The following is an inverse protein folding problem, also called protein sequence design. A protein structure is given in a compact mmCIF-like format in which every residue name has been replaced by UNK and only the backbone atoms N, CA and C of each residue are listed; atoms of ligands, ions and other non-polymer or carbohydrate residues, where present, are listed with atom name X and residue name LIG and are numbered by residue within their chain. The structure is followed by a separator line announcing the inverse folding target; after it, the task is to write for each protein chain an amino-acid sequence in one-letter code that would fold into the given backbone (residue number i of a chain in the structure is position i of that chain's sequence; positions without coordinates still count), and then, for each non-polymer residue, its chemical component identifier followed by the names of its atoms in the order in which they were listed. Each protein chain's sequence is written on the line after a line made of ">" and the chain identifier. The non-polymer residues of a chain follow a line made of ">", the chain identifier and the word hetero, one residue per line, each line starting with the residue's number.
data_IF_132189443515
#
_entry.id   IF_132189443515
#
_cell.length_a   1.000
_cell.length_b   1.000
_cell.length_c   1.000
_cell.angle_alpha   90.00
_cell.angle_beta   90.00
_cell.angle_gamma   90.00
#
_symmetry.space_group_name_H-M   'P 1'
#
loop_
_entity.id
_entity.type
_entity.pdbx_description
1 polymer ?
#
# COMPACT_ATOMS: atom_id res chain seq x y z
N UNK A 1 32.65 5.73 12.13
CA UNK A 1 31.57 5.48 12.13
C UNK A 1 31.38 3.98 11.27
N UNK A 2 30.81 2.58 12.01
CA UNK A 2 30.32 1.53 11.36
C UNK A 2 29.24 1.73 10.77
N UNK A 3 28.49 1.62 9.80
CA UNK A 3 27.64 1.92 9.09
C UNK A 3 26.36 0.62 9.66
N UNK A 4 27.33 -0.86 9.52
CA UNK A 4 26.19 -1.63 10.20
C UNK A 4 25.77 -1.47 11.14
N UNK A 5 26.53 -1.24 12.58
CA UNK A 5 26.66 -1.05 13.88
C UNK A 5 25.38 -0.10 14.17
N UNK A 6 25.40 1.00 12.99
CA UNK A 6 24.44 2.17 12.87
C UNK A 6 22.78 1.83 12.55
N UNK A 7 22.92 0.87 11.37
CA UNK A 7 21.81 -0.11 10.98
C UNK A 7 21.20 -1.22 12.18
N UNK A 8 22.28 -1.57 12.26
CA UNK A 8 21.63 -2.53 13.60
C UNK A 8 21.14 -2.01 14.91
N UNK A 9 21.51 -0.63 15.45
CA UNK A 9 20.82 0.37 16.17
C UNK A 9 19.66 0.90 16.15
N UNK A 10 19.82 1.61 14.79
CA UNK A 10 18.12 1.66 14.05
C UNK A 10 17.13 1.00 14.48
N UNK A 11 17.57 -0.63 13.89
CA UNK A 11 16.49 -1.63 14.29
C UNK A 11 15.81 -2.37 15.57
N UNK A 12 16.99 -2.01 16.48
CA UNK A 12 16.71 -2.02 18.10
C UNK A 12 15.89 -1.24 18.43
N UNK A 13 16.18 0.46 17.98
CA UNK A 13 15.25 1.58 18.04
C UNK A 13 13.78 1.21 17.49
N UNK A 14 13.77 0.75 16.03
CA UNK A 14 12.27 0.79 15.43
C UNK A 14 12.65 -0.91 14.76
N UNK A 15 11.86 -1.94 15.14
CA UNK A 15 12.22 -2.86 14.91
C UNK A 15 11.32 -3.25 13.21
N UNK A 16 12.56 -4.07 12.50
CA UNK A 16 11.82 -4.35 11.33
C UNK A 16 10.55 -4.69 11.10
N UNK A 17 9.37 -4.59 10.74
CA UNK A 17 8.07 -4.79 10.37
C UNK A 17 8.11 -6.11 9.57
N UNK A 18 6.88 -7.16 9.93
CA UNK A 18 6.35 -8.11 9.13
C UNK A 18 6.01 -7.74 7.90
N UNK A 19 6.23 -8.48 6.89
CA UNK A 19 5.67 -8.16 5.21
C UNK A 19 5.95 -9.32 4.18
N UNK A 20 4.38 -9.00 3.32
CA UNK A 20 4.24 -9.82 2.79
C UNK A 20 4.53 -9.16 1.08
N UNK A 21 5.24 -9.14 0.58
CA UNK A 21 5.32 -8.81 -0.74
C UNK A 21 4.96 -9.58 -2.25
N UNK A 22 4.72 -8.96 -3.01
CA UNK A 22 4.21 -9.86 -4.40
C UNK A 22 4.82 -9.15 -5.56
N UNK A 23 5.10 -10.00 -6.32
CA UNK A 23 5.28 -10.28 -7.89
C UNK A 23 3.93 -9.52 -8.64
N UNK A 24 3.90 -8.96 -9.60
CA UNK A 24 3.28 -8.57 -10.78
C UNK A 24 3.07 -9.40 -12.05
N UNK A 25 2.53 -10.37 -12.20
CA UNK A 25 2.12 -10.87 -13.49
C UNK A 25 0.71 -10.48 -14.46
N UNK A 26 1.10 -10.40 -15.47
CA UNK A 26 0.31 -9.93 -16.34
C UNK A 26 -0.45 -11.21 -17.00
N UNK A 27 -1.82 -11.55 -16.69
CA UNK A 27 -2.52 -12.75 -17.07
C UNK A 27 -3.94 -12.36 -16.38
N UNK A 28 -4.62 -13.44 -17.00
CA UNK A 28 -5.83 -13.07 -16.66
C UNK A 28 -6.55 -13.96 -15.51
N UNK A 29 -7.06 -13.04 -14.54
CA UNK A 29 -7.62 -13.80 -13.30
C UNK A 29 -8.73 -14.42 -13.11
N UNK A 30 -9.38 -14.87 -12.20
CA UNK A 30 -10.26 -15.54 -11.66
C UNK A 30 -11.19 -14.73 -10.75
N UNK A 31 -12.24 -14.90 -9.94
CA UNK A 31 -12.93 -14.06 -9.45
C UNK A 31 -12.08 -14.32 -7.79
N UNK A 32 -12.02 -15.18 -7.70
CA UNK A 32 -10.92 -15.71 -6.13
C UNK A 32 -9.74 -15.55 -6.03
N UNK A 33 -8.82 -15.09 -6.99
CA UNK A 33 -7.36 -14.64 -7.33
C UNK A 33 -6.81 -13.26 -6.70
N UNK A 34 -5.65 -13.35 -5.83
CA UNK A 34 -5.59 -12.22 -5.83
C UNK A 34 -4.86 -11.41 -6.62
N UNK A 35 -4.82 -10.18 -7.32
CA UNK A 35 -4.90 -9.18 -8.26
C UNK A 35 -5.14 -7.54 -8.05
N UNK A 36 -4.76 -7.82 -9.30
CA UNK A 36 -4.73 -5.83 -9.29
C UNK A 36 -5.80 -5.60 -10.86
N UNK A 37 -6.89 -4.87 -10.84
CA UNK A 37 -8.15 -4.76 -11.73
C UNK A 37 -8.63 -5.91 -11.63
N UNK A 38 -9.47 -6.16 -13.26
CA UNK A 38 -10.51 -7.06 -13.86
C UNK A 38 -11.31 -6.98 -12.60
N UNK A 39 -12.21 -7.91 -13.13
CA UNK A 39 -14.08 -8.62 -12.23
C UNK A 39 -13.49 -9.26 -11.11
N UNK A 40 -14.27 -7.85 -9.96
CA UNK A 40 -13.95 -8.43 -8.42
C UNK A 40 -15.09 -9.61 -8.05
N UNK A 41 -14.56 -10.64 -6.76
CA UNK A 41 -15.20 -11.13 -6.18
C UNK A 41 -16.41 -10.17 -6.01
N UNK A 42 -17.56 -10.11 -6.14
CA UNK A 42 -18.41 -9.83 -5.31
C UNK A 42 -20.14 -10.22 -4.83
N UNK A 43 -20.61 -10.47 -3.85
CA UNK A 43 -22.03 -11.50 -4.01
C UNK A 43 -23.09 -10.16 -4.45
N UNK A 44 -24.00 -10.85 -5.70
CA UNK A 44 -24.76 -9.82 -5.94
C UNK A 44 -25.64 -9.28 -5.05
N UNK A 45 -25.97 -10.12 -3.61
CA UNK A 45 -26.83 -9.04 -2.99
C UNK A 45 -26.15 -8.76 -1.89
N UNK A 46 -25.06 -7.66 -2.63
CA UNK A 46 -24.76 -6.93 -1.43
C UNK A 46 -24.62 -5.64 -2.13
N UNK A 47 -24.48 -4.59 -1.50
CA UNK A 47 -24.57 -3.28 -2.28
C UNK A 47 -22.82 -3.29 -3.14
N UNK A 48 -23.08 -2.92 -3.77
CA UNK A 48 -21.62 -2.63 -4.48
C UNK A 48 -20.97 -0.82 -4.46
N UNK A 49 -19.52 -1.13 -3.71
CA UNK A 49 -19.31 0.24 -3.52
C UNK A 49 -19.16 1.50 -4.60
N UNK A 50 -20.05 2.51 -4.38
CA UNK A 50 -20.08 4.04 -4.88
C UNK A 50 -19.47 5.01 -4.38
N UNK A 51 -18.87 5.90 -4.88
CA UNK A 51 -18.50 7.33 -4.86
C UNK A 51 -19.37 8.03 -4.53
N UNK A 52 -19.32 9.30 -3.32
CA UNK A 52 -20.07 10.18 -3.12
C UNK A 52 -20.08 11.93 -3.44
N UNK A 53 -18.92 11.72 -4.18
CA UNK A 53 -18.56 13.25 -4.44
C UNK A 53 -17.37 13.20 -5.91
N UNK A 54 -17.13 14.66 -6.18
CA UNK A 54 -16.43 15.01 -7.33
C UNK A 54 -16.43 14.36 -8.72
N UNK A 55 -17.91 14.40 -8.77
CA UNK A 55 -18.08 13.98 -9.94
C UNK A 55 -18.48 12.07 -10.15
N UNK A 56 -18.17 11.58 -8.85
CA UNK A 56 -18.63 10.59 -8.61
C UNK A 56 -19.61 9.70 -8.24
N UNK A 57 -20.52 10.84 -7.31
CA UNK A 57 -21.48 10.23 -6.62
C UNK A 57 -22.41 9.95 -7.47
N UNK A 58 -22.70 8.51 -6.66
CA UNK A 58 -23.59 7.43 -6.78
C UNK A 58 -22.96 6.47 -8.05
N UNK A 59 -22.02 6.60 -8.64
CA UNK A 59 -21.02 5.67 -9.94
C UNK A 59 -20.11 4.54 -9.42
N UNK A 60 -20.70 3.52 -9.54
CA UNK A 60 -19.72 2.56 -8.84
C UNK A 60 -17.98 3.25 -8.72
N UNK A 61 -17.61 2.26 -8.47
CA UNK A 61 -15.85 2.60 -7.97
C UNK A 61 -15.37 1.11 -8.95
N UNK A 62 -13.66 1.36 -8.97
CA UNK A 62 -13.22 0.68 -10.04
C UNK A 62 -12.22 -0.18 -8.94
N UNK A 63 -12.32 -1.76 -9.25
CA UNK A 63 -11.77 -2.60 -8.30
C UNK A 63 -10.24 -2.59 -8.47
N UNK A 64 -9.27 -1.52 -7.44
CA UNK A 64 -7.90 -1.64 -7.41
C UNK A 64 -7.14 -2.68 -7.20
N UNK A 65 -7.50 -3.35 -6.10
CA UNK A 65 -6.57 -4.78 -6.16
C UNK A 65 -7.72 -5.20 -5.00
N UNK A 66 -7.40 -6.81 -4.90
CA UNK A 66 -8.12 -7.52 -3.81
C UNK A 66 -6.99 -8.51 -3.60
N UNK A 67 -7.49 -9.00 -2.24
CA UNK A 67 -6.09 -10.19 -2.01
C UNK A 67 -7.14 -11.21 -1.27
N UNK A 68 -7.02 -12.84 -1.52
CA UNK A 68 -7.68 -13.88 -1.53
C UNK A 68 -6.48 -14.31 -0.33
N UNK A 69 -6.50 -13.92 1.15
CA UNK A 69 -5.93 -14.40 2.48
C UNK A 69 -5.88 -15.97 2.57
N UNK A 70 -7.09 -16.83 1.94
CA UNK A 70 -6.76 -18.28 1.75
C UNK A 70 -5.77 -18.84 0.74
N UNK A 71 -5.73 -18.02 -0.19
CA UNK A 71 -4.25 -18.64 -1.25
C UNK A 71 -3.07 -17.82 -0.40
N UNK A 72 -2.45 -16.91 0.55
CA UNK A 72 -1.30 -16.26 0.81
C UNK A 72 -0.69 -16.90 1.93
N UNK A 73 0.57 -16.30 2.27
CA UNK A 73 0.87 -17.12 3.38
C UNK A 73 1.07 -16.10 4.22
N UNK A 74 0.68 -16.44 5.77
CA UNK A 74 0.39 -16.15 6.54
C UNK A 74 1.62 -14.91 6.99
N UNK A 75 0.93 -13.89 7.37
CA UNK A 75 1.61 -12.45 8.06
C UNK A 75 1.43 -11.90 9.41
N UNK A 76 1.93 -12.11 9.65
CA UNK A 76 1.63 -11.73 11.55
C UNK A 76 0.15 -10.29 11.90
N UNK A 77 -0.84 -10.58 12.83
CA UNK A 77 -2.00 -9.97 12.73
C UNK A 77 -2.87 -9.75 11.33
N UNK A 78 -2.59 -10.03 10.21
CA UNK A 78 -3.07 -9.94 9.01
C UNK A 78 -4.42 -11.38 9.22
N UNK A 79 -5.28 -11.02 8.19
CA UNK A 79 -6.07 -12.25 8.21
C UNK A 79 -5.80 -13.55 8.02
N UNK A 80 -6.45 -14.79 8.05
CA UNK A 80 -5.87 -15.90 7.53
C UNK A 80 -7.24 -16.58 6.32
N UNK A 81 -7.87 -15.94 6.37
CA UNK A 81 -9.00 -16.53 5.50
C UNK A 81 -9.83 -14.62 4.57
N UNK A 82 -11.01 -15.12 3.96
CA UNK A 82 -11.74 -14.16 3.06
C UNK A 82 -10.96 -13.01 2.14
N UNK A 83 -11.76 -12.51 1.65
CA UNK A 83 -11.15 -11.48 0.89
C UNK A 83 -11.20 -10.07 0.97
N UNK A 84 -9.89 -9.05 0.59
CA UNK A 84 -9.62 -7.52 1.28
C UNK A 84 -9.80 -7.08 -0.34
N UNK A 85 -10.67 -5.98 -0.47
CA UNK A 85 -10.44 -5.76 -1.55
C UNK A 85 -10.66 -3.82 -1.40
N UNK A 86 -10.00 -3.56 -2.45
CA UNK A 86 -9.37 -1.69 -2.40
C UNK A 86 -10.08 -0.78 -3.47
N UNK A 87 -11.48 -0.63 -3.77
CA UNK A 87 -12.09 0.02 -4.59
C UNK A 87 -11.43 1.58 -4.87
N UNK A 88 -11.36 2.44 -5.81
CA UNK A 88 -11.32 3.94 -5.60
C UNK A 88 -12.01 4.49 -7.07
N UNK A 89 -12.15 5.60 -7.22
CA UNK A 89 -12.81 6.14 -8.00
C UNK A 89 -12.08 6.83 -9.09
N UNK A 90 -12.27 6.12 -10.36
CA UNK A 90 -11.44 6.66 -11.64
C UNK A 90 -11.37 7.57 -12.00
N UNK A 91 -10.89 8.53 -11.79
CA UNK A 91 -10.65 9.83 -11.34
C UNK A 91 -9.22 10.46 -11.61
N UNK A 92 -8.79 11.95 -11.72
CA UNK A 92 -7.28 12.22 -12.03
C UNK A 92 -7.12 12.31 -10.96
N UNK A 93 -7.11 12.09 -9.50
CA UNK A 93 -6.69 12.28 -8.50
C UNK A 93 -6.71 10.37 -7.57
N UNK A 94 -7.29 9.30 -8.79
CA UNK A 94 -7.11 8.18 -8.27
C UNK A 94 -8.21 7.78 -6.95
N UNK A 95 -9.18 8.74 -6.80
CA UNK A 95 -10.05 8.60 -5.81
C UNK A 95 -9.54 8.96 -4.43
N UNK A 96 -8.31 9.47 -4.18
CA UNK A 96 -7.85 9.97 -2.87
C UNK A 96 -9.14 11.67 -2.82
N UNK A 97 -8.73 11.92 -1.66
CA UNK A 97 -10.03 13.06 -1.02
C UNK A 97 -9.27 14.54 -2.04
N UNK A 98 -10.20 14.81 -2.17
CA UNK A 98 -9.53 16.16 -2.98
C UNK A 98 -9.51 17.63 -2.21
N UNK A 99 -8.08 18.24 -2.70
CA UNK A 99 -7.51 19.23 -1.57
C UNK A 99 -6.60 18.29 0.19
N UNK A 100 -6.74 17.06 0.17
CA UNK A 100 -5.78 16.74 0.95
C UNK A 100 -6.21 16.69 2.22
N UNK A 101 -7.61 17.22 2.60
CA UNK A 101 -7.91 17.27 3.68
C UNK A 101 -8.28 16.17 4.61
N UNK A 102 -8.88 15.46 3.72
CA UNK A 102 -8.86 14.00 4.86
C UNK A 102 -8.84 13.30 4.04
N UNK A 103 -7.87 12.21 5.01
CA UNK A 103 -7.48 10.86 3.70
C UNK A 103 -8.11 9.25 4.49
N UNK A 104 -9.22 10.03 5.21
CA UNK A 104 -9.43 8.73 5.90
C UNK A 104 -11.45 8.46 5.47
N UNK A 105 -11.87 10.03 4.78
CA UNK A 105 -13.02 9.50 3.96
C UNK A 105 -13.51 9.24 3.01
N UNK A 106 -13.89 7.87 3.36
CA UNK A 106 -14.06 6.89 1.85
C UNK A 106 -15.46 7.13 1.07
N UNK A 107 -14.88 8.18 0.56
CA UNK A 107 -15.66 9.02 -0.17
C UNK A 107 -15.99 8.68 -1.63
N UNK A 108 -14.58 8.58 -2.12
CA UNK A 108 -14.28 8.02 -3.44
C UNK A 108 -13.47 6.80 -3.98
N UNK A 109 -12.92 6.47 -2.06
CA UNK A 109 -12.47 4.84 -2.45
C UNK A 109 -12.83 4.35 -1.07
N UNK A 110 -12.81 2.74 -1.18
CA UNK A 110 -13.30 2.13 -0.19
C UNK A 110 -12.71 0.92 -0.40
N UNK A 111 -12.49 0.51 1.31
CA UNK A 111 -12.07 -0.94 1.62
C UNK A 111 -13.48 -1.94 2.10
N UNK A 112 -13.29 -3.22 1.46
CA UNK A 112 -14.46 -4.23 1.67
C UNK A 112 -13.59 -5.42 2.04
N UNK A 113 -13.99 -5.72 3.19
CA UNK A 113 -13.61 -7.48 3.82
C UNK A 113 -15.17 -8.50 3.62
N UNK A 114 -14.55 -9.37 2.99
CA UNK A 114 -15.53 -10.74 3.04
C UNK A 114 -14.75 -11.72 3.55
N UNK A 115 -15.50 -11.96 5.10
CA UNK A 115 -14.96 -12.92 6.14
C UNK A 115 -15.21 -14.49 5.24
N UNK A 116 -16.11 -14.76 4.28
CA UNK A 116 -16.55 -15.96 4.01
C UNK A 116 -16.86 -15.77 2.51
N UNK A 117 -15.89 -17.15 2.05
CA UNK A 117 -16.53 -16.67 0.39
C UNK A 117 -17.24 -17.65 -0.10
N UNK A 118 -17.81 -16.88 -0.77
CA UNK A 118 -19.36 -17.79 -1.33
C UNK A 118 -18.73 -18.63 -3.02
N UNK A 119 -18.20 -19.73 -2.87
CA UNK A 119 -17.59 -20.08 -4.04
C UNK A 119 -19.25 -20.50 -5.19
N UNK A 120 -20.23 -20.38 -5.04
CA UNK A 120 -21.29 -20.52 -6.09
C UNK A 120 -20.94 -19.12 -6.77
N UNK A 121 -20.50 -19.59 -8.08
CA UNK A 121 -20.29 -18.20 -8.91
C UNK A 121 -21.53 -17.82 -9.48
N UNK A 122 -22.95 -18.33 -9.38
CA UNK A 122 -23.86 -18.02 -10.14
C UNK A 122 -24.54 -16.78 -9.28
N UNK A 123 -23.91 -16.86 -7.49
CA UNK A 123 -24.02 -15.52 -6.43
C UNK A 123 -23.46 -14.36 -6.38
N UNK A 124 -22.58 -14.79 -7.32
CA UNK A 124 -21.14 -13.61 -7.62
C UNK A 124 -21.56 -12.65 -9.12
N UNK A 125 -20.82 -11.47 -9.07
CA UNK A 125 -21.13 -10.39 -9.81
C UNK A 125 -20.29 -11.11 -10.98
N UNK A 126 -20.68 -10.70 -12.63
CA UNK A 126 -19.89 -11.03 -13.38
C UNK A 126 -19.70 -10.01 -13.93
N UNK A 127 -18.47 -10.22 -15.11
CA UNK A 127 -18.45 -9.04 -16.34
C UNK A 127 -19.49 -8.05 -16.74
N UNK A 128 -20.54 -8.62 -16.62
CA UNK A 128 -21.73 -7.73 -17.37
C UNK A 128 -22.55 -7.00 -16.66
N UNK A 129 -21.92 -7.69 -14.58
CA UNK A 129 -22.52 -6.30 -14.43
C UNK A 129 -21.93 -5.38 -13.05
N UNK A 130 -20.44 -5.20 -13.89
CA UNK A 130 -19.35 -4.45 -13.85
C UNK A 130 -19.31 -2.88 -14.85
N UNK A 131 -19.40 -1.88 -14.08
CA UNK A 131 -18.69 -0.91 -14.93
C UNK A 131 -17.13 -0.98 -15.19
N UNK A 132 -17.14 -0.94 -16.83
CA UNK A 132 -15.58 -0.90 -17.04
C UNK A 132 -15.31 0.71 -17.36
N UNK A 133 -14.31 1.25 -16.74
CA UNK A 133 -14.24 2.36 -17.47
C UNK A 133 -12.82 2.68 -18.19
N UNK A 134 -12.55 3.33 -18.98
CA UNK A 134 -11.84 4.11 -19.83
C UNK A 134 -11.13 5.47 -19.99
N UNK A 135 -9.79 5.38 -20.90
CA UNK A 135 -9.38 6.89 -20.48
C UNK A 135 -9.73 7.56 -21.58
N UNK A 136 -10.54 7.10 -22.90
CA UNK A 136 -11.50 7.76 -24.16
C UNK A 136 -13.08 8.44 -23.52
N UNK A 137 -12.94 7.73 -22.04
CA UNK A 137 -14.23 8.40 -21.75
C UNK A 137 -13.98 9.30 -20.24
N UNK A 138 -12.08 9.59 -20.28
CA UNK A 138 -11.78 11.00 -19.55
C UNK A 138 -11.98 10.08 -18.05
N UNK A 139 -12.11 9.03 -18.20
CA UNK A 139 -11.90 7.71 -16.96
C UNK A 139 -9.87 7.99 -16.59
N UNK A 140 -9.37 7.90 -15.11
CA UNK A 140 -8.15 7.53 -14.91
C UNK A 140 -7.94 6.35 -14.13
N UNK A 141 -7.33 5.36 -14.37
CA UNK A 141 -6.72 4.43 -13.43
C UNK A 141 -5.30 4.30 -13.26
N UNK A 142 -4.29 3.79 -12.66
CA UNK A 142 -2.69 3.87 -12.61
C UNK A 142 -2.68 2.55 -13.75
N UNK A 143 -3.74 1.86 -13.74
CA UNK A 143 -2.91 0.75 -14.78
C UNK A 143 -4.50 0.38 -16.16
N UNK A 144 -4.43 -0.51 -16.89
CA UNK A 144 -5.49 -0.81 -17.55
C UNK A 144 -5.33 -2.32 -17.70
N UNK A 145 -6.49 -2.88 -17.76
CA UNK A 145 -6.60 -4.81 -17.54
C UNK A 145 -6.48 -5.19 -16.31
N UNK A 146 -5.67 -5.91 -16.33
CA UNK A 146 -5.75 -7.01 -15.13
C UNK A 146 -4.67 -7.90 -14.71
N UNK A 147 -4.01 -8.49 -13.77
CA UNK A 147 -2.80 -8.38 -13.04
C UNK A 147 -2.75 -9.73 -11.99
N UNK A 148 -2.00 -10.88 -12.00
CA UNK A 148 -2.03 -11.68 -10.85
C UNK A 148 -0.68 -11.45 -10.10
N UNK A 149 -1.46 -10.77 -8.60
CA UNK A 149 -0.57 -10.73 -7.54
C UNK A 149 -0.32 -12.45 -6.83
N UNK A 150 1.53 -12.64 -7.24
CA UNK A 150 2.24 -13.54 -6.80
C UNK A 150 2.84 -13.47 -5.45
N UNK A 151 2.25 -13.91 -4.65
CA UNK A 151 2.80 -13.71 -3.27
C UNK A 151 4.69 -14.41 -3.12
N UNK A 152 5.21 -13.37 -2.69
CA UNK A 152 6.68 -14.08 -2.34
C UNK A 152 6.75 -14.85 -0.71
N UNK A 153 8.08 -15.14 -0.37
CA UNK A 153 7.89 -15.73 1.17
C UNK A 153 7.29 -14.72 2.09
N UNK A 154 6.83 -14.59 3.23
CA UNK A 154 7.32 -13.55 4.31
C UNK A 154 8.20 -13.27 5.08
N UNK A 155 8.66 -12.16 5.36
CA UNK A 155 9.63 -11.49 5.37
C UNK A 155 9.70 -10.12 6.15
N UNK A 156 10.98 -9.73 6.87
CA UNK A 156 10.83 -8.30 7.77
C UNK A 156 11.50 -7.40 7.07
N UNK A 157 11.39 -6.11 7.18
CA UNK A 157 11.46 -5.11 6.40
C UNK A 157 11.96 -3.80 7.28
N UNK A 158 13.15 -3.77 7.19
CA UNK A 158 13.98 -2.63 8.22
C UNK A 158 12.76 -0.70 7.84
N UNK A 159 12.96 -0.15 8.51
CA UNK A 159 12.24 1.35 8.65
C UNK A 159 13.53 2.10 7.06
N UNK A 160 12.13 2.27 6.39
CA UNK A 160 12.92 3.29 5.28
C UNK A 160 12.86 4.86 5.31
N UNK A 161 13.88 5.01 4.78
CA UNK A 161 14.25 6.74 4.31
C UNK A 161 12.31 7.41 4.19
N UNK A 162 11.48 6.73 3.66
CA UNK A 162 10.53 6.83 3.33
C UNK A 162 9.34 7.26 4.42
N UNK A 163 9.58 6.62 5.34
CA UNK A 163 8.77 6.72 6.68
C UNK A 163 9.15 8.04 7.42
N UNK A 164 8.20 8.62 8.01
CA UNK A 164 8.33 9.89 8.78
C UNK A 164 9.58 9.61 10.00
N UNK A 165 9.81 8.66 10.98
CA UNK A 165 10.35 8.37 11.96
C UNK A 165 11.75 7.74 11.47
N UNK A 166 12.42 7.86 10.20
CA UNK A 166 13.63 7.36 9.92
C UNK A 166 14.49 8.72 10.11
N UNK A 167 14.38 9.68 10.31
CA UNK A 167 15.17 10.80 10.57
C UNK A 167 15.75 10.68 11.91
N UNK A 168 14.15 10.92 12.93
CA UNK A 168 14.68 10.08 14.36
C UNK A 168 15.12 9.44 14.84
N UNK A 169 14.94 8.48 13.93
CA UNK A 169 15.63 6.94 14.72
C UNK A 169 17.10 7.16 13.94
N UNK A 170 17.53 7.81 12.79
CA UNK A 170 18.97 7.39 12.87
C UNK A 170 19.97 8.80 13.51
N UNK A 171 18.86 9.45 13.84
CA UNK A 171 19.46 10.79 14.80
C UNK A 171 19.80 9.64 15.89
N UNK A 172 18.84 9.32 16.67
CA UNK A 172 18.77 8.64 17.85
C UNK A 172 19.95 7.35 17.82
N UNK A 173 20.08 6.70 16.51
CA UNK A 173 21.01 5.72 16.68
C UNK A 173 22.44 5.94 16.62
N UNK A 174 22.61 6.90 15.60
CA UNK A 174 23.73 7.62 15.54
C UNK A 174 24.41 8.25 16.90
N UNK A 175 23.92 9.31 17.57
CA UNK A 175 24.10 9.58 18.90
C UNK A 175 24.74 8.21 19.73
N UNK A 176 23.99 7.02 19.70
CA UNK A 176 24.35 6.09 20.75
C UNK A 176 25.46 5.18 20.51
N UNK A 177 26.18 6.04 19.27
CA UNK A 177 27.29 4.34 18.81
C UNK A 177 28.79 5.57 18.35
N UNK A 178 28.32 6.73 18.33
CA UNK A 178 29.42 7.46 18.49
C UNK A 178 30.29 7.69 19.85
N UNK A 179 31.84 8.12 19.49
CA UNK A 179 32.81 7.62 20.32
C UNK A 179 32.61 9.31 21.35
N UNK A 180 33.07 9.07 22.20
CA UNK A 180 33.47 10.60 23.64
C UNK A 180 33.50 11.58 23.08
N UNK A 181 34.62 11.72 21.91
CA UNK A 181 35.06 12.71 21.36
C UNK A 181 34.42 13.56 20.15
N UNK A 182 33.31 13.27 19.57
CA UNK A 182 32.43 13.48 18.87
C UNK A 182 31.32 14.04 18.85
N UNK A 183 30.99 15.00 18.37
CA UNK A 183 29.74 15.98 18.86
C UNK A 183 28.12 14.97 18.15
N UNK A 184 27.36 15.31 19.26
CA UNK A 184 26.15 14.46 18.79
C UNK A 184 25.67 15.37 17.82
N UNK A 185 24.44 15.02 16.76
CA UNK A 185 23.98 15.98 16.27
C UNK A 185 22.08 15.57 16.43
N UNK A 186 21.56 16.90 15.86
CA UNK A 186 19.79 16.53 15.51
C UNK A 186 19.37 16.62 13.72
N UNK A 187 21.04 16.85 13.42
CA UNK A 187 20.37 16.57 11.34
C UNK A 187 21.16 15.34 10.97
N UNK A 188 19.93 14.80 10.40
CA UNK A 188 19.35 13.37 9.92
C UNK A 188 20.08 13.35 8.29
N UNK A 189 19.73 14.58 7.61
CA UNK A 189 20.43 14.66 6.24
C UNK A 189 22.14 14.76 6.29
N UNK A 190 22.31 15.07 7.38
CA UNK A 190 23.97 15.46 7.61
C UNK A 190 24.66 13.75 7.81
N UNK A 191 23.77 13.03 8.60
CA UNK A 191 24.38 11.60 9.10
C UNK A 191 23.92 10.79 7.48
N UNK A 192 23.25 10.71 6.65
CA UNK A 192 22.74 10.40 5.54
C UNK A 192 23.80 10.80 4.63
N UNK A 193 24.06 11.54 4.64
CA UNK A 193 25.30 12.04 3.71
C UNK A 193 26.50 11.50 3.45
N UNK A 194 26.91 10.79 5.47
CA UNK A 194 28.36 9.89 5.31
C UNK A 194 27.99 8.58 4.82
N UNK A 195 26.85 8.24 4.86
CA UNK A 195 26.58 6.90 4.29
C UNK A 195 26.83 6.69 3.09
N UNK A 196 27.70 5.90 2.45
CA UNK A 196 27.72 5.45 1.39
C UNK A 196 26.07 4.62 0.49
N UNK A 197 25.84 5.18 -0.87
CA UNK A 197 24.53 4.71 -0.98
C UNK A 197 24.08 3.02 -1.29
N UNK A 198 25.38 2.77 -1.82
CA UNK A 198 25.59 1.17 -1.46
C UNK A 198 24.25 0.42 0.15
N UNK A 199 25.24 0.93 0.94
CA UNK A 199 24.04 0.52 2.23
C UNK A 199 22.66 0.48 2.51
N UNK A 200 22.31 2.07 1.65
CA UNK A 200 20.92 2.36 1.67
C UNK A 200 20.31 1.03 0.74
N UNK A 201 20.81 0.67 -0.23
CA UNK A 201 20.02 -0.27 -1.54
C UNK A 201 20.25 -1.75 -0.73
N UNK A 202 21.31 -2.08 0.28
CA UNK A 202 21.50 -3.18 0.76
C UNK A 202 19.97 -3.21 1.64
N UNK A 203 19.75 -2.50 2.05
CA UNK A 203 18.50 -1.75 3.56
C UNK A 203 17.33 -1.98 2.51
N UNK A 204 17.24 -1.23 1.72
CA UNK A 204 15.82 -0.44 0.99
C UNK A 204 15.35 -1.79 0.06
N UNK A 205 14.31 -2.33 0.70
CA UNK A 205 13.47 -3.68 0.42
C UNK A 205 12.44 -3.40 -0.92
N UNK A 206 13.25 -3.09 -2.33
CA UNK A 206 12.19 -2.83 -3.33
C UNK A 206 11.21 -4.20 -3.60
N UNK A 207 10.00 -3.73 -3.86
CA UNK A 207 8.84 -4.43 -4.27
C UNK A 207 7.97 -3.62 -4.97
N UNK A 208 6.73 -4.79 -5.70
CA UNK A 208 6.01 -4.19 -6.51
C UNK A 208 4.68 -3.75 -5.79
N UNK A 209 4.35 -4.84 -5.27
CA UNK A 209 3.25 -4.77 -4.31
C UNK A 209 3.68 -5.08 -2.59
N UNK A 210 2.75 -4.95 -1.69
CA UNK A 210 3.38 -5.24 -1.03
C UNK A 210 1.87 -4.70 0.55
N UNK A 211 1.62 -5.76 1.09
CA UNK A 211 0.98 -5.78 2.46
C UNK A 211 1.75 -6.13 4.16
N UNK A 212 2.20 -4.86 5.30
CA UNK A 212 2.74 -5.15 6.24
C UNK A 212 3.73 -4.36 5.82
N UNK A 213 5.28 -4.07 6.65
CA UNK A 213 6.48 -3.60 6.24
C UNK A 213 6.72 -2.19 6.62
N UNK A 214 7.07 -1.17 6.20
CA UNK A 214 6.99 -0.07 6.28
C UNK A 214 6.96 0.73 4.85
N UNK A 215 5.93 2.13 4.64
CA UNK A 215 5.27 2.76 3.43
C UNK A 215 6.44 3.44 2.97
N UNK A 216 6.28 3.58 1.40
CA UNK A 216 7.12 4.04 0.75
C UNK A 216 6.79 4.94 -0.47
N UNK A 217 6.37 6.22 0.30
CA UNK A 217 5.95 7.60 -0.12
C UNK A 217 6.63 8.02 -1.06
N UNK A 218 5.87 8.72 -2.47
CA UNK A 218 7.28 9.44 -3.23
C UNK A 218 7.45 11.05 -3.26
N UNK A 219 6.56 11.69 -2.15
CA UNK A 219 6.59 13.35 -1.76
C UNK A 219 6.74 12.99 -0.17
N UNK A 220 5.79 12.79 0.49
CA UNK A 220 5.84 13.06 1.98
C UNK A 220 4.92 11.86 2.53
N UNK A 221 5.22 11.22 3.87
CA UNK A 221 4.63 10.45 4.81
C UNK A 221 3.50 11.03 5.30
N UNK A 222 2.33 11.25 5.06
CA UNK A 222 1.05 12.17 5.86
C UNK A 222 0.72 11.58 7.32
N UNK A 223 1.75 10.75 7.93
CA UNK A 223 1.56 10.54 9.53
C UNK A 223 2.60 11.39 10.16
N UNK A 224 3.81 11.69 9.65
CA UNK A 224 4.16 13.38 10.21
C UNK A 224 2.90 14.22 11.04
N UNK A 225 1.53 14.11 10.43
CA UNK A 225 0.66 14.98 10.83
C UNK A 225 0.24 13.72 12.41
N UNK A 226 -0.30 14.58 13.54
CA UNK A 226 -0.52 13.92 14.34
C UNK A 226 -1.92 12.94 14.33
N UNK A 227 -2.52 13.45 13.70
CA UNK A 227 -3.85 12.75 13.60
C UNK A 227 -4.02 11.45 12.70
N UNK A 228 -2.98 11.34 12.01
CA UNK A 228 -2.34 10.04 11.08
C UNK A 228 -1.71 9.20 11.34
N UNK A 229 -1.19 9.76 12.77
CA UNK A 229 0.30 8.82 13.53
C UNK A 229 -0.37 7.14 13.54
N UNK A 230 -1.76 7.55 14.11
CA UNK A 230 -1.91 6.22 14.26
C UNK A 230 -2.40 4.87 12.99
N UNK A 231 -2.23 5.09 12.41
CA UNK A 231 -2.35 4.28 10.77
C UNK A 231 -0.99 3.73 10.77
N UNK A 232 -0.85 2.45 11.57
CA UNK A 232 0.54 2.10 11.61
C UNK A 232 0.80 0.86 10.90
N UNK A 233 0.12 0.60 10.25
CA UNK A 233 0.42 -0.94 9.60
C UNK A 233 -0.31 -0.51 7.52
N UNK A 234 0.58 -0.63 6.51
CA UNK A 234 0.71 -0.77 5.60
C UNK A 234 -0.15 -1.86 5.36
N UNK A 235 -1.49 -1.75 5.05
CA UNK A 235 -2.72 -2.23 4.87
C UNK A 235 -2.94 -2.86 3.01
N UNK A 236 -2.16 -2.20 2.37
CA UNK A 236 -1.54 -2.51 1.07
C UNK A 236 -1.11 -1.19 0.44
N UNK A 237 -0.37 -1.76 -0.31
CA UNK A 237 0.94 -0.37 -1.50
C UNK A 237 0.88 -0.86 -2.73
N UNK A 238 0.62 -0.50 -3.68
CA UNK A 238 1.47 -0.46 -4.60
C UNK A 238 2.17 0.84 -5.47
N UNK A 239 3.08 0.23 -5.69
CA UNK A 239 4.04 1.34 -6.77
C UNK A 239 3.58 1.10 -8.13
N UNK A 240 4.53 2.29 -8.67
CA UNK A 240 4.42 2.39 -10.43
C UNK A 240 5.25 1.08 -10.61
N UNK A 241 4.89 0.30 -11.61
CA UNK A 241 5.67 -0.81 -12.13
C UNK A 241 5.48 -0.86 -13.43
N UNK A 242 6.80 -0.21 -14.75
CA UNK A 242 6.40 -0.63 -15.98
C UNK A 242 7.83 -1.28 -16.70
N UNK A 243 7.23 -2.43 -16.97
CA UNK A 243 7.84 -3.67 -17.50
C UNK A 243 7.32 -3.77 -18.86
N UNK A 244 7.49 -3.29 -19.59
CA UNK A 244 6.92 -3.67 -21.12
C UNK A 244 7.49 -4.88 -21.24
N UNK A 245 8.43 -5.60 -21.05
CA UNK A 245 8.94 -7.06 -21.51
C UNK A 245 8.02 -8.37 -20.64
N UNK A 246 7.03 -7.72 -19.80
CA UNK A 246 6.62 -8.59 -18.94
C UNK A 246 5.13 -8.01 -18.82
N UNK A 247 4.52 -7.45 -19.61
CA UNK A 247 3.31 -7.11 -20.15
C UNK A 247 2.18 -6.41 -19.12
N UNK A 248 3.46 -5.62 -18.02
CA UNK A 248 3.27 -4.44 -16.78
C UNK A 248 3.51 -3.15 -17.25
N UNK A 249 2.46 -2.61 -17.01
CA UNK A 249 2.52 -0.77 -16.78
C UNK A 249 1.54 -0.24 -16.00
N UNK A 250 2.02 -0.23 -14.77
CA UNK A 250 1.32 0.58 -13.35
C UNK A 250 2.01 1.81 -13.09
N UNK A 251 1.01 2.85 -13.81
CA UNK A 251 1.77 4.02 -13.27
C UNK A 251 0.90 4.82 -12.60
N UNK A 252 1.49 5.48 -11.48
CA UNK A 252 0.55 6.55 -10.56
C UNK A 252 1.24 7.39 -10.84
N UNK A 253 0.53 8.37 -11.68
CA UNK A 253 1.14 10.06 -11.83
C UNK A 253 2.09 9.68 -12.86
N UNK A 254 3.33 10.90 -12.72
CA UNK A 254 4.75 10.32 -12.99
C UNK A 254 5.24 9.61 -12.71
N UNK A 255 5.00 8.54 -11.68
CA UNK A 255 6.06 7.54 -10.88
C UNK A 255 5.69 7.62 -9.54
N UNK A 256 4.45 7.61 -8.90
CA UNK A 256 3.90 7.15 -7.69
C UNK A 256 3.81 6.28 -7.25
N UNK A 257 3.33 6.30 -6.09
CA UNK A 257 2.57 5.01 -5.43
C UNK A 257 1.62 5.13 -4.80
N UNK A 258 0.77 4.12 -4.53
CA UNK A 258 -0.65 4.28 -4.06
C UNK A 258 -0.73 3.22 -2.62
N UNK A 259 -0.77 4.38 -1.37
CA UNK A 259 -0.73 3.72 -0.18
C UNK A 259 -2.29 3.82 0.37
N UNK A 260 -2.49 2.50 1.66
CA UNK A 260 -3.80 2.14 2.49
C UNK A 260 -3.28 1.52 3.51
N UNK A 261 -3.76 2.13 4.64
CA UNK A 261 -2.81 2.28 6.37
C UNK A 261 -4.32 2.15 6.77
N UNK A 262 -3.94 1.18 8.01
CA UNK A 262 -4.80 1.24 9.08
C UNK A 262 -4.22 1.28 10.53
N UNK A 263 -5.05 1.61 11.53
CA UNK A 263 -4.61 1.70 13.17
C UNK A 263 -4.50 -0.21 13.37
N UNK A 264 -3.68 -0.54 13.84
CA UNK A 264 -3.25 -2.05 14.06
C UNK A 264 -4.76 -2.89 14.92
N UNK A 265 -5.30 -2.05 15.76
CA UNK A 265 -6.51 -2.55 16.70
C UNK A 265 -7.57 -2.33 16.15
N UNK A 266 -7.47 -1.83 14.86
CA UNK A 266 -8.69 -1.99 13.73
C UNK A 266 -8.36 -3.16 12.87
N UNK A 267 -7.33 -3.49 12.34
CA UNK A 267 -6.77 -4.22 11.79
C UNK A 267 -7.24 -5.73 12.62
N UNK A 268 -6.11 -5.99 13.55
CA UNK A 268 -6.82 -7.06 14.90
C UNK A 268 -8.29 -7.64 14.64
N UNK A 269 -9.19 -6.26 14.27
CA UNK A 269 -10.21 -6.14 14.68
C UNK A 269 -11.68 -6.30 13.74
N UNK A 270 -10.84 -6.83 12.58
CA UNK A 270 -11.04 -6.84 10.77
C UNK A 270 -12.17 -6.00 11.07
N UNK A 271 -12.38 -5.04 11.49
CA UNK A 271 -12.35 -3.43 11.08
C UNK A 271 -12.11 -2.49 10.06
N UNK A 272 -12.27 -2.50 9.04
CA UNK A 272 -11.72 -1.50 8.03
C UNK A 272 -12.76 -0.33 7.62
N UNK A 273 -13.44 0.25 8.42
CA UNK A 273 -13.87 0.91 8.23
C UNK A 273 -13.07 2.38 8.45
N UNK A 274 -12.49 2.60 8.91
CA UNK A 274 -11.12 3.61 9.42
C UNK A 274 -9.73 2.95 8.77
N UNK A 275 -9.45 3.30 7.45
CA UNK A 275 -8.81 3.42 6.52
C UNK A 275 -8.24 4.76 6.22
N UNK A 276 -7.08 5.07 5.93
CA UNK A 276 -6.28 5.81 5.29
C UNK A 276 -5.94 5.44 3.84
N UNK A 277 -6.34 6.70 2.87
CA UNK A 277 -5.84 6.36 1.77
C UNK A 277 -4.85 7.66 1.01
N UNK A 278 -3.84 7.21 0.70
CA UNK A 278 -2.86 8.44 0.11
C UNK A 278 -2.51 7.62 -1.45
N UNK A 279 -2.39 8.66 -1.84
CA UNK A 279 -1.61 8.86 -3.74
C UNK A 279 -1.01 9.77 -3.52
N UNK A 280 0.22 9.76 -4.20
CA UNK A 280 1.00 10.66 -4.65
C UNK A 280 2.12 10.44 -5.37
N UNK A 281 2.79 11.00 -6.24
CA UNK A 281 3.84 11.03 -7.90
C UNK A 281 4.69 11.96 -7.07
N UNK A 282 5.88 11.86 -8.24
CA UNK A 282 7.05 13.39 -8.41
C UNK A 282 6.77 14.35 -8.92
#
# INVERSE_FOLDING_TARGET
>A
MDYLDLFKKMDEILAPAPCLKFKIESRNTSLFDSKIGGVPYFPKNMEFPTGKNNGFADKPLALLAQLNFEQLPHIENFPTKGILQFFIAPDNVYGMSWNFKDLTAQDNFRVVYHESIIHDESQLMTADDITVYSEEDGYYMPFTGEYRLIPEEPCTMPVSEYDYRFGSVIVEAYNMIIDEEDEETDDSGWIMDQIPYKYFIDRNCSFEAMIGGYPKFTQFDPRQYDKYKKYNVVLFELNSNRYPKRGIDIMWGDSGTGTFMIPMEKLKALDFSDVIYNFDCC
#
